data_IF_037829014605
#
_entry.id   IF_037829014605
#
_cell.length_a   1.000
_cell.length_b   1.000
_cell.length_c   1.000
_cell.angle_alpha   90.00
_cell.angle_beta   90.00
_cell.angle_gamma   90.00
#
_symmetry.space_group_name_H-M   'P 1'
#
loop_
_entity.id
_entity.type
_entity.pdbx_description
1 polymer ?
#
# COMPACT_ATOMS: atom_id res chain seq x y z
N UNK A 1 3.60 10.17 7.71
CA UNK A 1 2.55 10.34 7.60
C UNK A 1 2.25 10.51 5.69
N UNK A 2 2.09 11.62 6.12
CA UNK A 2 1.53 12.72 4.91
C UNK A 2 2.12 11.54 3.43
N UNK A 3 3.24 11.40 3.03
CA UNK A 3 4.22 10.65 2.70
C UNK A 3 3.52 9.07 1.73
N UNK A 4 3.08 8.17 2.94
CA UNK A 4 2.49 7.10 2.84
C UNK A 4 0.93 7.01 2.30
N UNK A 5 0.45 8.37 2.04
CA UNK A 5 -0.77 8.99 1.58
C UNK A 5 -0.85 8.51 0.24
N UNK A 6 0.15 8.92 -0.13
CA UNK A 6 0.69 9.06 -1.74
C UNK A 6 0.70 7.78 -2.53
N UNK A 7 1.46 6.87 -1.45
CA UNK A 7 1.61 5.63 -1.54
C UNK A 7 0.72 4.63 -1.77
N UNK A 8 -0.49 4.87 -1.08
CA UNK A 8 -1.79 4.28 -1.01
C UNK A 8 -2.58 4.66 -2.06
N UNK A 9 -2.78 5.97 -2.37
CA UNK A 9 -3.27 6.65 -3.33
C UNK A 9 -2.79 6.01 -4.94
N UNK A 10 -2.09 5.71 -5.10
CA UNK A 10 -1.34 5.35 -6.22
C UNK A 10 -1.42 4.23 -6.45
N UNK A 11 -1.45 3.08 -5.70
CA UNK A 11 -2.04 1.73 -5.68
C UNK A 11 -3.06 1.42 -5.94
N UNK A 12 -4.12 2.11 -5.01
CA UNK A 12 -5.89 1.90 -4.72
C UNK A 12 -6.19 2.96 -6.81
N UNK A 13 -5.53 4.02 -7.15
CA UNK A 13 -5.38 3.98 -8.58
C UNK A 13 -5.39 2.87 -9.53
N UNK A 14 -4.08 2.64 -9.24
CA UNK A 14 -3.91 1.46 -10.25
C UNK A 14 -4.81 0.39 -10.30
N UNK A 15 -5.27 -0.12 -9.00
CA UNK A 15 -6.01 -1.52 -8.92
C UNK A 15 -7.34 -0.79 -9.70
N UNK A 16 -7.77 -0.18 -9.50
CA UNK A 16 -9.03 0.63 -10.16
C UNK A 16 -8.74 0.56 -11.67
N UNK A 17 -8.17 0.77 -12.09
CA UNK A 17 -7.52 1.02 -13.60
C UNK A 17 -7.25 -0.66 -13.91
N UNK A 18 -6.80 -1.28 -13.29
CA UNK A 18 -6.68 -2.80 -13.56
C UNK A 18 -7.67 -3.78 -13.59
N UNK A 19 -8.99 -3.23 -12.52
CA UNK A 19 -9.85 -3.87 -12.73
C UNK A 19 -11.18 -3.62 -13.57
N UNK A 20 -11.12 -2.24 -14.53
CA UNK A 20 -11.11 -1.74 -15.20
C UNK A 20 -10.69 -2.74 -16.15
N UNK A 21 -9.58 -2.44 -16.86
CA UNK A 21 -9.38 -2.89 -17.74
C UNK A 21 -9.80 -4.71 -17.85
N UNK A 22 -9.45 -5.84 -16.69
CA UNK A 22 -10.20 -6.89 -16.96
C UNK A 22 -11.17 -7.11 -16.96
N UNK A 23 -12.29 -5.75 -16.91
CA UNK A 23 -13.84 -5.77 -17.25
C UNK A 23 -13.48 -5.62 -18.71
N UNK A 24 -13.41 -4.69 -19.46
CA UNK A 24 -12.58 -4.37 -20.96
C UNK A 24 -12.09 -5.49 -21.65
N UNK A 25 -11.47 -6.52 -20.91
CA UNK A 25 -11.16 -7.56 -21.50
C UNK A 25 -11.93 -8.65 -21.74
N UNK A 26 -12.92 -8.95 -20.66
CA UNK A 26 -13.90 -9.91 -20.42
C UNK A 26 -14.58 -10.03 -21.34
N UNK A 27 -15.50 -8.30 -21.57
CA UNK A 27 -16.19 -8.02 -22.60
C UNK A 27 -15.76 -8.42 -24.08
N UNK A 28 -14.23 -7.89 -24.03
CA UNK A 28 -13.58 -8.57 -25.90
C UNK A 28 -13.25 -9.83 -26.41
N UNK A 29 -13.18 -10.49 -24.90
CA UNK A 29 -12.17 -11.90 -25.51
C UNK A 29 -13.50 -12.96 -24.84
N UNK A 30 -14.39 -12.70 -23.36
CA UNK A 30 -15.16 -13.74 -23.07
C UNK A 30 -14.21 -14.35 -21.85
N UNK A 31 -13.14 -14.34 -21.93
CA UNK A 31 -12.15 -14.95 -21.09
C UNK A 31 -11.89 -14.66 -19.87
N UNK A 32 -12.57 -15.08 -18.22
CA UNK A 32 -12.89 -14.38 -16.70
C UNK A 32 -10.79 -14.22 -16.49
N UNK A 33 -10.62 -13.49 -16.04
CA UNK A 33 -9.51 -13.21 -15.03
C UNK A 33 -9.88 -13.72 -13.42
N UNK A 34 -9.07 -14.16 -12.89
CA UNK A 34 -8.88 -14.38 -11.03
C UNK A 34 -9.56 -13.85 -10.45
N UNK A 35 -10.89 -14.03 -9.94
CA UNK A 35 -11.53 -13.21 -9.25
C UNK A 35 -11.41 -12.00 -7.94
N UNK A 36 -11.02 -10.89 -8.26
CA UNK A 36 -10.53 -10.27 -7.27
C UNK A 36 -10.44 -9.63 -5.95
N UNK A 37 -9.24 -10.39 -5.66
CA UNK A 37 -9.00 -9.92 -4.03
C UNK A 37 -7.85 -9.24 -3.62
N UNK A 38 -7.66 -8.80 -2.64
CA UNK A 38 -6.07 -8.36 -2.28
C UNK A 38 -5.30 -9.17 -2.40
N UNK A 39 -5.13 -10.25 -2.58
CA UNK A 39 -3.93 -11.22 -2.65
C UNK A 39 -3.54 -11.76 -3.99
N UNK A 40 -4.78 -11.60 -5.02
CA UNK A 40 -4.57 -11.80 -6.31
C UNK A 40 -3.76 -10.24 -6.70
N UNK A 41 -4.77 -9.66 -6.34
CA UNK A 41 -4.28 -7.95 -7.22
C UNK A 41 -2.77 -7.39 -6.47
N UNK A 42 -2.40 -8.18 -5.20
CA UNK A 42 -0.77 -7.85 -4.72
C UNK A 42 0.49 -8.29 -5.28
N UNK A 43 -0.33 -9.66 -6.22
CA UNK A 43 0.71 -10.69 -6.40
C UNK A 43 1.00 -9.74 -8.25
N UNK A 44 0.04 -9.13 -8.58
CA UNK A 44 0.49 -8.55 -9.67
C UNK A 44 0.64 -7.33 -9.86
N UNK A 45 0.16 -6.31 -7.95
CA UNK A 45 0.95 -5.06 -7.98
C UNK A 45 2.78 -5.34 -7.66
N UNK A 46 3.29 -6.39 -7.55
CA UNK A 46 4.57 -6.92 -6.65
C UNK A 46 5.46 -6.78 -8.46
N UNK A 47 4.50 -7.58 -9.42
CA UNK A 47 5.09 -7.62 -11.08
C UNK A 47 5.32 -6.34 -11.98
N UNK A 48 4.73 -5.43 -11.26
CA UNK A 48 4.87 -4.10 -12.12
C UNK A 48 5.21 -2.43 -11.23
N UNK A 49 5.06 -2.94 -9.74
CA UNK A 49 5.25 -1.46 -9.11
C UNK A 49 6.70 -0.59 -9.34
N UNK A 50 8.01 -1.34 -9.53
CA UNK A 50 8.94 -1.16 -9.98
C UNK A 50 8.92 0.19 -11.33
N UNK A 51 7.68 -0.16 -12.20
CA UNK A 51 8.07 0.81 -13.34
C UNK A 51 6.72 1.44 -13.34
N UNK A 52 5.91 1.61 -12.47
CA UNK A 52 4.56 2.19 -12.09
C UNK A 52 4.80 3.23 -11.26
N UNK A 53 5.88 3.10 -9.96
CA UNK A 53 6.42 4.32 -8.90
C UNK A 53 7.52 4.29 -9.27
N UNK A 54 8.13 4.87 -10.58
CA UNK A 54 8.61 5.71 -11.01
C UNK A 54 8.59 7.34 -10.80
N UNK A 55 10.15 7.77 -10.19
CA UNK A 55 10.15 9.37 -10.02
C UNK A 55 10.14 9.27 -12.22
N UNK A 56 9.86 10.78 -12.22
CA UNK A 56 9.42 11.36 -13.52
C UNK A 56 10.92 11.74 -14.16
N UNK A 57 11.60 12.50 -13.61
CA UNK A 57 12.85 13.00 -13.80
C UNK A 57 13.81 12.54 -13.62
N UNK A 58 13.80 11.64 -12.89
CA UNK A 58 15.35 9.99 -12.42
C UNK A 58 14.61 8.80 -13.74
N UNK A 59 13.44 8.42 -13.28
CA UNK A 59 12.74 7.03 -14.04
C UNK A 59 13.29 6.15 -12.77
N UNK A 60 13.64 6.56 -11.59
CA UNK A 60 14.11 6.17 -10.61
C UNK A 60 12.58 5.20 -9.74
N UNK A 61 12.88 3.80 -9.29
CA UNK A 61 11.83 3.30 -8.66
C UNK A 61 11.90 4.11 -6.64
N UNK A 62 10.72 4.63 -6.75
CA UNK A 62 10.75 5.09 -5.25
C UNK A 62 9.75 4.32 -4.61
N UNK A 63 9.21 3.18 -4.58
CA UNK A 63 8.79 2.09 -3.64
C UNK A 63 8.86 1.75 -2.36
N UNK A 64 10.56 1.53 -2.75
CA UNK A 64 10.80 1.19 -1.00
C UNK A 64 11.04 2.31 -0.03
N UNK A 65 10.68 3.62 -0.61
CA UNK A 65 10.66 4.31 0.71
C UNK A 65 9.58 4.39 1.39
N UNK A 66 8.72 3.98 0.79
CA UNK A 66 7.24 3.53 1.38
C UNK A 66 7.08 2.14 2.16
N UNK A 67 6.24 2.46 3.31
CA UNK A 67 6.00 0.97 3.98
C UNK A 67 5.18 0.23 2.91
N UNK A 68 5.38 -1.03 3.00
CA UNK A 68 4.31 -2.35 2.16
C UNK A 68 3.09 -2.29 2.30
N UNK A 69 2.80 -1.52 3.58
CA UNK A 69 0.97 -1.76 3.91
C UNK A 69 0.16 -0.70 3.24
N UNK A 70 1.28 0.34 3.19
CA UNK A 70 0.63 1.89 2.48
C UNK A 70 0.13 1.51 1.14
N UNK A 71 0.23 0.51 0.57
CA UNK A 71 0.40 -0.30 -0.95
C UNK A 71 -0.97 -1.07 -0.87
N UNK A 72 -1.13 -1.97 0.56
CA UNK A 72 -1.81 -3.17 0.76
C UNK A 72 -2.98 -2.84 1.28
N UNK A 73 -3.34 -1.39 1.71
CA UNK A 73 -4.43 -0.93 2.15
C UNK A 73 -5.25 -0.32 0.95
N UNK A 74 -4.33 0.63 -0.15
CA UNK A 74 -4.67 1.00 -1.04
C UNK A 74 -5.69 -0.21 -2.54
N UNK A 75 -4.71 -0.99 -2.32
CA UNK A 75 -5.46 -2.34 -3.20
C UNK A 75 -6.48 -2.60 -2.57
N UNK A 76 -6.61 -2.91 -1.05
CA UNK A 76 -7.68 -4.01 -0.39
C UNK A 76 -8.81 -2.50 -0.54
N UNK A 77 -8.59 -1.22 -0.52
CA UNK A 77 -9.87 -0.13 -0.97
C UNK A 77 -10.21 -0.54 -1.72
N UNK A 78 -9.59 -0.68 -2.75
CA UNK A 78 -10.12 -0.51 -4.75
C UNK A 78 -10.60 -1.90 -4.81
N UNK A 79 -10.17 -3.14 -3.90
CA UNK A 79 -10.98 -4.48 -4.07
C UNK A 79 -12.38 -4.15 -3.67
N UNK A 80 -12.35 -3.66 -2.24
CA UNK A 80 -14.03 -3.64 -1.41
C UNK A 80 -14.49 -2.54 -2.10
N UNK A 81 -14.36 -1.56 -2.58
CA UNK A 81 -15.12 -0.81 -3.59
C UNK A 81 -15.70 -1.47 -5.06
N UNK A 82 -14.69 -2.31 -5.63
CA UNK A 82 -15.48 -3.29 -6.45
C UNK A 82 -16.64 -4.20 -6.11
N UNK A 83 -16.37 -4.54 -4.90
CA UNK A 83 -17.41 -5.51 -4.18
C UNK A 83 -18.57 -5.15 -3.98
N UNK A 84 -18.22 -3.50 -3.61
CA UNK A 84 -19.50 -3.15 -3.45
C UNK A 84 -20.12 -2.25 -4.30
N UNK A 85 -19.56 -2.30 -5.31
CA UNK A 85 -20.44 -2.13 -6.78
C UNK A 85 -20.98 -3.07 -7.31
N UNK A 86 -20.22 -4.78 -7.42
CA UNK A 86 -21.09 -5.49 -8.14
C UNK A 86 -22.08 -6.20 -6.88
N UNK A 87 -22.13 -6.12 -5.58
CA UNK A 87 -23.04 -6.51 -4.50
C UNK A 87 -24.36 -5.33 -5.15
N UNK A 88 -24.11 -4.08 -5.22
CA UNK A 88 -25.15 -3.22 -5.04
C UNK A 88 -25.69 -3.07 -6.91
N UNK A 89 -25.26 -3.80 -8.09
CA UNK A 89 -25.55 -4.08 -9.16
C UNK A 89 -26.21 -4.88 -9.32
N UNK A 90 -26.08 -6.06 -8.57
CA UNK A 90 -26.31 -7.44 -8.43
C UNK A 90 -27.82 -6.90 -7.80
N UNK A 91 -28.31 -5.98 -7.16
CA UNK A 91 -29.72 -5.79 -6.35
C UNK A 91 -29.74 -5.79 -4.85
N UNK A 92 -28.30 -6.58 -4.66
CA UNK A 92 -28.37 -7.23 -2.90
C UNK A 92 -27.69 -6.00 -1.92
N UNK A 93 -27.81 -4.97 -2.31
CA UNK A 93 -27.56 -3.83 -1.33
C UNK A 93 -28.95 -3.12 -1.39
N UNK A 94 -29.18 -2.48 0.04
CA UNK A 94 -29.93 -1.63 0.09
C UNK A 94 -29.86 -0.47 0.15
N UNK A 95 -30.56 0.27 -0.32
CA UNK A 95 -30.18 2.32 -0.58
C UNK A 95 -29.81 2.28 -2.14
N UNK A 96 -29.33 3.80 -2.58
CA UNK A 96 -28.70 4.23 -3.87
C UNK A 96 -27.74 3.00 -4.21
N UNK A 97 -28.12 3.01 -5.38
CA UNK A 97 -26.88 2.22 -5.99
C UNK A 97 -25.76 3.18 -5.94
N UNK A 98 -24.07 1.98 -5.83
CA UNK A 98 -23.25 2.78 -5.80
C UNK A 98 -22.39 2.64 -6.99
N UNK A 99 -21.63 3.59 -7.57
CA UNK A 99 -20.68 3.26 -9.00
C UNK A 99 -19.00 2.42 -8.24
N UNK A 100 -18.97 2.47 -10.11
CA UNK A 100 -17.85 1.71 -9.88
C UNK A 100 -16.99 2.69 -9.54
N UNK A 101 -16.12 1.83 -8.33
CA UNK A 101 -14.95 3.10 -7.55
C UNK A 101 -14.55 3.82 -8.20
N UNK A 102 -14.23 4.95 -7.89
CA UNK A 102 -13.36 6.07 -8.59
C UNK A 102 -11.90 6.30 -8.60
N UNK A 103 -11.00 7.10 -9.34
CA UNK A 103 -9.85 7.22 -8.70
C UNK A 103 -9.70 8.39 -7.60
N UNK A 104 -9.00 8.23 -6.83
CA UNK A 104 -8.41 8.87 -5.90
C UNK A 104 -7.31 10.47 -6.13
N UNK A 105 -8.13 11.87 -5.54
CA UNK A 105 -6.93 12.46 -5.76
C UNK A 105 -6.53 13.43 -4.68
N UNK A 106 -5.47 13.86 -4.32
CA UNK A 106 -4.57 14.71 -3.26
C UNK A 106 -5.66 15.93 -3.24
N UNK A 107 -5.95 16.06 -1.44
CA UNK A 107 -7.08 16.91 -1.36
C UNK A 107 -8.61 16.31 -1.38
N UNK A 108 -8.69 15.55 -1.68
CA UNK A 108 -10.37 14.33 -1.93
C UNK A 108 -10.31 13.04 -1.25
N UNK A 109 -9.02 12.58 -1.17
CA UNK A 109 -8.65 11.47 -0.45
C UNK A 109 -9.51 11.98 0.77
N UNK A 110 -9.57 10.82 1.87
CA UNK A 110 -9.09 11.05 3.28
C UNK A 110 -8.20 11.07 4.45
N UNK A 111 -6.60 11.18 3.16
CA UNK A 111 -5.62 11.45 3.67
C UNK A 111 -5.59 9.86 4.75
N UNK A 112 -5.62 8.85 4.65
CA UNK A 112 -5.58 7.66 5.62
C UNK A 112 -4.85 6.89 5.25
N UNK A 113 -3.99 5.81 5.96
CA UNK A 113 -3.42 4.55 5.63
C UNK A 113 -3.52 3.76 6.92
N UNK A 114 -3.87 2.63 6.79
CA UNK A 114 -3.90 1.77 7.62
C UNK A 114 -2.80 0.75 7.87
N UNK A 115 -2.42 0.54 8.95
CA UNK A 115 -1.15 -0.29 9.19
C UNK A 115 -1.27 -1.65 9.97
N UNK A 116 -1.62 -2.80 9.36
CA UNK A 116 -1.68 -3.88 10.34
C UNK A 116 -0.18 -4.40 11.04
N UNK A 117 -0.06 -3.66 11.97
CA UNK A 117 0.73 -4.48 12.76
C UNK A 117 -0.08 -5.87 14.31
N UNK A 118 1.68 -6.72 14.33
CA UNK A 118 0.93 -7.88 15.21
C UNK A 118 0.28 -7.59 16.41
N UNK A 119 -0.09 -8.02 17.31
CA UNK A 119 -1.24 -8.19 18.88
C UNK A 119 -0.73 -6.64 19.10
N UNK A 120 -1.41 -5.55 18.79
CA UNK A 120 -1.56 -4.44 19.73
C UNK A 120 -3.31 -4.37 20.38
N UNK A 121 -2.52 -4.94 21.91
CA UNK A 121 -3.47 -5.00 22.76
C UNK A 121 -3.55 -4.66 24.25
N UNK A 122 -4.75 -3.99 25.03
CA UNK A 122 -4.22 -3.40 26.03
C UNK A 122 -4.60 -4.77 26.99
N UNK A 123 -4.11 -4.85 27.30
CA UNK A 123 -3.98 -5.93 29.15
C UNK A 123 -5.34 -6.60 29.35
N UNK A 124 -5.64 -7.04 30.46
CA UNK A 124 -6.52 -7.14 30.88
C UNK A 124 -6.69 -5.89 32.40
N UNK A 125 -5.56 -5.99 32.44
CA UNK A 125 -5.21 -4.42 33.43
C UNK A 125 -5.10 -3.30 33.07
N UNK A 126 -5.85 -2.83 31.88
CA UNK A 126 -5.59 -1.31 31.26
C UNK A 126 -4.67 -0.90 31.15
N UNK A 127 -3.24 -1.34 31.43
CA UNK A 127 -2.37 -0.42 32.05
C UNK A 127 -1.19 -0.21 31.37
N UNK A 128 -1.25 -1.86 30.30
CA UNK A 128 0.03 -2.80 29.78
C UNK A 128 -0.46 -2.29 28.10
N UNK A 129 0.06 -2.17 27.08
CA UNK A 129 -0.17 -2.52 25.89
C UNK A 129 0.92 -3.67 25.77
N UNK A 130 0.73 -4.81 24.69
CA UNK A 130 1.69 -5.31 24.10
C UNK A 130 1.49 -5.02 23.18
N UNK A 131 2.76 -4.56 22.57
CA UNK A 131 3.24 -3.95 21.29
C UNK A 131 3.77 -5.37 20.27
N UNK A 132 3.63 -5.18 18.69
CA UNK A 132 4.66 -6.24 17.66
C UNK A 132 5.60 -5.87 18.06
N UNK A 133 6.53 -7.36 17.85
CA UNK A 133 7.77 -7.17 17.82
C UNK A 133 8.17 -6.41 16.62
N UNK A 134 8.78 -5.19 16.78
CA UNK A 134 9.61 -4.65 15.43
C UNK A 134 10.51 -5.07 15.28
N UNK A 135 10.95 -6.14 14.28
CA UNK A 135 12.19 -6.43 13.73
C UNK A 135 13.15 -5.44 13.46
N UNK A 136 14.47 -5.39 14.30
CA UNK A 136 14.80 -3.98 13.47
C UNK A 136 15.03 -4.22 11.77
N UNK A 137 14.76 -3.17 11.41
CA UNK A 137 14.40 -3.17 9.54
C UNK A 137 16.55 -3.04 9.74
N UNK A 138 17.03 -3.40 8.35
CA UNK A 138 18.49 -3.34 8.47
C UNK A 138 18.98 -1.74 8.37
N UNK A 139 18.21 -0.71 8.02
CA UNK A 139 18.25 0.78 8.44
C UNK A 139 19.27 0.75 9.13
N UNK A 140 18.71 0.67 10.49
CA UNK A 140 19.56 1.29 12.11
C UNK A 140 20.78 0.50 12.21
N UNK A 141 21.05 -1.00 12.05
CA UNK A 141 21.95 -1.21 11.69
C UNK A 141 22.94 -0.68 10.81
N UNK A 142 23.04 -0.02 9.37
CA UNK A 142 23.26 0.65 8.70
C UNK A 142 23.79 2.01 8.50
N UNK A 143 22.51 2.51 9.56
CA UNK A 143 23.05 3.80 10.04
C UNK A 143 23.71 3.86 11.30
N UNK A 144 23.89 2.92 12.18
CA UNK A 144 24.99 2.47 13.26
C UNK A 144 26.17 2.47 12.77
N UNK A 145 26.33 1.73 11.75
CA UNK A 145 27.50 1.01 11.30
C UNK A 145 28.04 2.39 10.66
N UNK A 146 27.05 3.20 9.66
CA UNK A 146 27.60 4.59 8.51
C UNK A 146 28.48 5.32 10.14
N UNK A 147 27.82 5.18 11.18
CA UNK A 147 27.86 6.15 12.63
C UNK A 147 29.34 6.30 12.92
N UNK A 148 29.20 4.87 13.51
CA UNK A 148 30.92 4.37 13.67
C UNK A 148 32.21 4.59 12.57
N UNK A 149 31.79 4.18 11.40
CA UNK A 149 32.68 4.84 10.48
C UNK A 149 33.21 6.36 10.44
N UNK A 150 31.88 6.94 10.80
CA UNK A 150 31.99 8.58 10.65
C UNK A 150 32.73 8.93 11.92
N UNK A 151 32.88 8.22 12.86
CA UNK A 151 33.54 8.73 14.53
C UNK A 151 34.75 8.32 14.51
N UNK A 152 35.36 7.19 13.43
CA UNK A 152 36.84 6.38 13.70
C UNK A 152 37.48 7.72 13.33
N UNK A 153 36.76 8.44 12.16
CA UNK A 153 37.43 9.60 10.98
C UNK A 153 38.00 10.84 12.02
N UNK A 154 37.32 10.81 13.32
CA UNK A 154 37.65 12.10 13.83
C UNK A 154 38.44 12.27 15.27
N UNK A 155 38.71 10.79 15.31
CA UNK A 155 39.70 10.17 16.38
C UNK A 155 41.23 9.86 16.70
N UNK A 156 41.08 9.78 14.68
CA UNK A 156 42.27 9.04 14.71
C UNK A 156 43.50 10.35 13.92
N UNK A 157 43.94 11.20 14.56
CA UNK A 157 45.02 11.77 14.59
C UNK A 157 45.66 12.57 15.61
N UNK A 158 46.43 12.17 16.10
CA UNK A 158 48.08 13.33 16.97
C UNK A 158 48.96 12.49 17.70
N UNK A 159 49.82 12.56 17.48
CA UNK A 159 50.91 11.77 17.70
C UNK A 159 51.20 11.22 19.41
#
# INVERSE_FOLDING_TARGET
>A
MARHFGARRKAYNWTVATLKADIEAWHATGVDTKKPSLQVLRKRWNTVKDGVCVDVDTGSPWWSEYSKEAYADGIAGAVNGYWNWQTSRAGNKAGKPVGFPRFKKKGRDADRVCFTTGAMRVEPDRQHVTLPVIPAHSTLAAIAQRLAEHVDDHYGSSP
#
